data_IF_330784159381
#
_entry.id   IF_330784159381
#
_cell.length_a   1.000
_cell.length_b   1.000
_cell.length_c   1.000
_cell.angle_alpha   90.00
_cell.angle_beta   90.00
_cell.angle_gamma   90.00
#
_symmetry.space_group_name_H-M   'P 1'
#
loop_
_entity.id
_entity.type
_entity.pdbx_description
1 polymer ?
#
# COMPACT_ATOMS: atom_id res chain seq x y z
N UNK A 1 2.64 -15.33 6.38
CA UNK A 1 2.62 -13.63 6.97
C UNK A 1 3.16 -13.28 5.70
N UNK A 2 2.21 -12.04 5.39
CA UNK A 2 2.52 -11.20 4.27
C UNK A 2 3.71 -10.05 4.51
N UNK A 3 3.91 -9.51 5.84
CA UNK A 3 4.68 -8.59 6.33
C UNK A 3 6.09 -8.65 5.52
N UNK A 4 6.82 -10.03 5.33
CA UNK A 4 7.97 -10.18 4.88
C UNK A 4 8.15 -10.17 3.19
N UNK A 5 7.00 -10.52 2.56
CA UNK A 5 6.57 -10.42 0.97
C UNK A 5 6.57 -8.84 1.05
N UNK A 6 5.99 -8.47 1.22
CA UNK A 6 5.38 -6.61 0.97
C UNK A 6 6.84 -5.74 0.85
N UNK A 7 7.66 -6.09 2.26
CA UNK A 7 8.79 -5.53 2.85
C UNK A 7 10.11 -5.71 1.76
N UNK A 8 10.11 -7.23 1.27
CA UNK A 8 11.27 -7.42 -0.03
C UNK A 8 10.56 -7.19 -1.04
N UNK A 9 9.46 -7.04 -1.53
CA UNK A 9 9.38 -6.96 -2.65
C UNK A 9 9.46 -5.12 -2.93
N UNK A 10 8.40 -4.49 -1.83
CA UNK A 10 8.91 -3.10 -2.28
C UNK A 10 9.48 -2.42 -1.69
N UNK A 11 10.87 -2.90 -1.22
CA UNK A 11 11.82 -2.86 -0.51
C UNK A 11 11.94 -2.06 0.64
N UNK A 12 12.86 -1.68 1.59
CA UNK A 12 13.07 -0.96 2.47
C UNK A 12 12.35 0.65 2.54
N UNK A 13 11.44 1.14 3.19
CA UNK A 13 10.85 2.36 3.34
C UNK A 13 11.85 3.16 3.98
N UNK A 14 11.97 3.08 5.08
CA UNK A 14 12.63 3.62 5.98
C UNK A 14 14.23 2.76 6.92
N UNK A 15 15.10 3.03 7.13
CA UNK A 15 16.35 2.56 7.62
C UNK A 15 16.29 2.99 9.11
N UNK A 16 15.39 4.15 9.65
CA UNK A 16 15.02 4.66 11.12
C UNK A 16 14.35 4.03 11.70
N UNK A 17 14.42 3.29 13.18
CA UNK A 17 13.02 2.83 13.96
C UNK A 17 11.68 4.06 13.85
N UNK A 18 12.33 4.93 13.65
CA UNK A 18 11.11 6.31 13.77
C UNK A 18 9.72 6.02 12.77
N UNK A 19 10.70 5.35 11.84
CA UNK A 19 9.84 5.33 10.84
C UNK A 19 8.47 4.12 10.79
N UNK A 20 8.17 3.99 9.03
CA UNK A 20 6.99 2.65 9.10
C UNK A 20 7.51 2.36 7.82
N UNK A 21 7.64 0.23 8.04
CA UNK A 21 7.88 0.34 6.65
C UNK A 21 6.31 0.01 5.81
N UNK A 22 6.74 -0.60 4.41
CA UNK A 22 5.75 -0.72 3.48
C UNK A 22 4.34 -1.84 4.37
N UNK A 23 5.33 -2.83 5.01
CA UNK A 23 3.65 -3.53 5.45
C UNK A 23 3.09 -3.17 6.87
N UNK A 24 3.87 -2.14 7.49
CA UNK A 24 2.93 -1.62 8.22
C UNK A 24 2.01 -0.68 7.93
N UNK A 25 2.20 0.00 6.66
CA UNK A 25 1.49 1.29 6.39
C UNK A 25 0.31 0.57 5.62
N UNK A 26 0.50 -0.46 4.58
CA UNK A 26 -0.40 -1.51 4.00
C UNK A 26 -1.45 -2.10 4.99
N UNK A 27 -1.12 -2.47 5.94
CA UNK A 27 -2.02 -3.12 7.23
C UNK A 27 -2.55 -2.20 7.46
N UNK A 28 -1.88 -0.34 8.05
CA UNK A 28 -2.88 0.58 8.73
C UNK A 28 -4.20 0.56 7.50
N UNK A 29 -3.39 0.78 5.93
CA UNK A 29 -4.65 1.38 5.19
C UNK A 29 -6.00 -0.07 4.86
N UNK A 30 -5.46 -1.68 4.70
CA UNK A 30 -6.58 -2.50 5.24
C UNK A 30 -7.43 -2.29 6.02
N UNK A 31 -6.87 -2.01 7.39
CA UNK A 31 -8.02 -1.52 8.63
C UNK A 31 -9.13 -1.38 7.96
N UNK A 32 -9.45 0.02 7.01
CA UNK A 32 -10.26 0.68 6.60
C UNK A 32 -11.02 -0.62 5.82
N UNK A 33 -10.58 -0.55 5.22
CA UNK A 33 -11.19 -1.63 4.11
C UNK A 33 -12.21 -3.03 4.98
N UNK A 34 -11.19 -3.73 5.86
CA UNK A 34 -11.44 -4.73 6.94
C UNK A 34 -13.00 -3.94 7.87
N UNK A 35 -12.56 -2.66 8.17
CA UNK A 35 -13.84 -2.27 9.08
C UNK A 35 -15.32 -1.84 7.74
N UNK A 36 -15.02 -1.96 6.78
CA UNK A 36 -16.31 -1.61 5.70
C UNK A 36 -16.34 -0.09 5.49
N UNK A 37 -15.21 0.54 5.74
CA UNK A 37 -14.47 2.29 5.10
C UNK A 37 -14.28 2.30 4.10
N UNK A 38 -14.23 3.34 3.66
CA UNK A 38 -13.69 4.00 2.14
C UNK A 38 -12.88 4.99 1.97
N UNK A 39 -12.78 5.60 3.51
CA UNK A 39 -12.23 6.78 3.99
C UNK A 39 -10.94 7.00 4.26
N UNK A 40 -9.58 7.04 3.79
CA UNK A 40 -8.18 6.87 4.64
C UNK A 40 -8.23 7.47 6.03
N UNK A 41 -8.23 8.40 6.05
CA UNK A 41 -8.91 9.83 7.18
C UNK A 41 -9.37 8.73 8.49
N UNK A 42 -10.18 8.01 7.91
CA UNK A 42 -10.69 6.55 9.02
C UNK A 42 -9.53 6.32 9.99
N UNK A 43 -8.55 5.74 9.28
CA UNK A 43 -7.85 5.16 9.90
C UNK A 43 -7.24 6.37 11.28
N UNK A 44 -7.01 7.52 10.67
CA UNK A 44 -6.59 8.57 12.11
C UNK A 44 -7.61 8.97 13.08
N UNK A 45 -9.12 9.26 12.97
CA UNK A 45 -10.07 9.41 12.91
C UNK A 45 -10.94 8.51 14.27
N UNK A 46 -11.10 7.61 13.68
CA UNK A 46 -11.64 6.16 13.96
C UNK A 46 -11.21 4.83 14.73
N UNK A 47 -9.83 4.56 13.95
CA UNK A 47 -9.05 3.38 14.30
C UNK A 47 -8.29 3.16 14.96
N UNK A 48 -6.97 4.10 14.65
CA UNK A 48 -6.07 4.65 15.27
C UNK A 48 -5.94 4.28 16.76
N UNK A 49 -7.02 4.81 17.94
CA UNK A 49 -7.26 4.64 18.88
C UNK A 49 -7.27 3.53 19.71
N UNK A 50 -8.33 2.47 18.28
CA UNK A 50 -8.70 0.82 18.74
C UNK A 50 -7.60 0.08 18.34
N UNK A 51 -7.02 0.24 17.25
CA UNK A 51 -5.90 -0.33 16.72
C UNK A 51 -4.68 -0.40 17.63
N UNK A 52 -4.48 0.61 18.51
CA UNK A 52 -3.39 1.01 19.10
C UNK A 52 -3.20 -0.01 20.96
N UNK A 53 -4.56 -0.78 21.06
CA UNK A 53 -4.62 -1.66 21.91
C UNK A 53 -3.87 -3.10 21.46
N UNK A 54 -3.26 -3.65 20.42
CA UNK A 54 -2.99 -4.21 19.79
C UNK A 54 -1.49 -4.23 19.68
N UNK A 55 -1.02 -5.01 21.23
CA UNK A 55 0.54 -4.61 21.05
C UNK A 55 1.82 -5.00 20.09
N UNK A 56 1.35 -5.40 19.12
CA UNK A 56 2.44 -5.79 17.78
C UNK A 56 1.79 -5.35 16.47
N UNK A 57 0.43 -4.40 16.62
CA UNK A 57 -0.08 -3.32 15.74
C UNK A 57 0.90 -2.34 15.76
N UNK A 58 1.56 -1.66 14.55
CA UNK A 58 1.99 -0.06 14.55
C UNK A 58 1.20 0.48 13.07
N UNK A 59 0.09 0.98 13.55
CA UNK A 59 -0.82 1.89 12.97
C UNK A 59 0.15 3.58 12.67
N UNK A 60 -0.20 3.33 11.17
CA UNK A 60 0.07 4.71 11.22
C UNK A 60 -0.99 5.83 10.77
N UNK A 61 -0.65 7.23 10.62
CA UNK A 61 -1.65 8.27 10.48
C UNK A 61 -2.45 8.04 8.86
N UNK A 62 -3.33 8.20 8.12
CA UNK A 62 -3.80 8.49 7.16
C UNK A 62 -2.47 9.63 6.45
N UNK A 63 -1.93 10.38 6.59
CA UNK A 63 -0.71 11.20 6.13
C UNK A 63 -0.01 10.39 5.86
N UNK A 64 0.32 9.81 6.68
CA UNK A 64 1.40 8.72 6.56
C UNK A 64 0.89 7.59 5.34
N UNK A 65 -0.29 7.15 5.28
CA UNK A 65 -0.32 6.24 4.68
C UNK A 65 -0.31 6.62 2.73
N UNK A 66 -1.03 8.02 2.89
CA UNK A 66 -0.93 8.87 1.68
C UNK A 66 0.22 9.95 0.91
N UNK A 67 1.42 9.45 1.81
CA UNK A 67 2.37 9.96 1.70
C UNK A 67 2.93 8.43 0.60
N UNK A 68 3.09 7.52 1.29
CA UNK A 68 3.30 6.09 1.04
C UNK A 68 2.72 5.90 -0.37
N UNK A 69 1.38 6.29 -0.82
CA UNK A 69 0.86 5.93 -2.01
C UNK A 69 1.30 6.66 -3.09
N UNK A 70 1.82 7.89 -2.76
CA UNK A 70 2.25 8.69 -3.41
C UNK A 70 4.20 8.17 -3.69
N UNK A 71 4.82 7.71 -2.57
CA UNK A 71 6.09 7.02 -2.97
C UNK A 71 5.78 6.11 -4.00
N UNK A 72 4.75 5.05 -4.03
CA UNK A 72 4.57 4.15 -4.58
C UNK A 72 3.82 4.79 -5.82
N UNK A 73 3.15 5.44 -6.53
CA UNK A 73 2.95 5.92 -7.74
C UNK A 73 3.86 5.54 -9.05
N UNK A 74 3.03 4.93 -9.92
CA UNK A 74 4.65 5.04 -11.20
C UNK A 74 3.79 5.74 -12.47
N UNK A 75 4.83 6.90 -12.94
CA UNK A 75 4.14 7.26 -14.43
C UNK A 75 2.92 6.46 -15.43
N UNK A 76 3.09 7.43 -15.88
CA UNK A 76 1.71 6.98 -17.07
C UNK A 76 2.86 6.65 -18.49
N UNK A 77 2.60 5.41 -19.09
CA UNK A 77 3.02 5.56 -20.25
C UNK A 77 2.07 6.10 -21.33
N UNK A 78 2.50 7.10 -21.99
CA UNK A 78 1.92 7.63 -22.97
C UNK A 78 1.59 7.10 -24.75
N UNK A 79 0.81 6.51 -24.93
CA UNK A 79 0.84 6.21 -26.66
C UNK A 79 -0.24 7.36 -27.41
N UNK A 80 -0.05 7.64 -28.68
CA UNK A 80 -0.58 8.40 -29.40
C UNK A 80 -0.81 7.52 -30.90
N UNK A 81 -1.89 7.30 -30.47
CA UNK A 81 -2.45 6.44 -32.05
C UNK A 81 -2.07 7.26 -33.83
N UNK A 82 -2.09 6.21 -34.35
CA UNK A 82 -1.80 7.15 -35.58
C UNK A 82 -3.07 8.24 -36.43
N UNK A 83 -4.28 8.00 -35.19
CA UNK A 83 -5.40 8.55 -35.32
C UNK A 83 -5.21 10.28 -34.76
N UNK A 84 -4.07 10.38 -33.61
CA UNK A 84 -3.97 11.38 -33.38
C UNK A 84 -4.53 10.91 -31.74
N UNK A 85 -5.12 10.40 -30.99
CA UNK A 85 -5.71 10.09 -29.79
C UNK A 85 -4.52 9.46 -29.10
N UNK A 86 -4.22 9.97 -27.70
CA UNK A 86 -3.72 9.75 -26.51
C UNK A 86 -4.16 8.55 -25.44
N UNK A 87 -3.36 7.65 -25.05
CA UNK A 87 -4.17 6.52 -24.44
C UNK A 87 -2.65 6.40 -22.98
N UNK A 88 -2.94 6.38 -22.11
CA UNK A 88 -2.39 6.53 -21.03
C UNK A 88 -2.19 5.29 -20.44
N UNK A 89 -1.26 3.77 -20.43
CA UNK A 89 -0.82 3.22 -19.57
C UNK A 89 0.06 3.14 -18.62
N UNK A 90 -0.64 2.70 -17.07
CA UNK A 90 -0.13 2.45 -16.31
C UNK A 90 0.61 0.92 -15.58
N UNK A 91 1.90 0.54 -16.31
CA UNK A 91 2.21 -0.84 -16.31
C UNK A 91 2.41 -1.48 -14.53
N UNK A 92 2.40 -0.43 -13.25
CA UNK A 92 2.53 -0.59 -12.06
C UNK A 92 3.36 -1.77 -11.72
N UNK A 93 4.09 -2.09 -11.90
CA UNK A 93 5.23 -3.53 -12.21
C UNK A 93 5.41 -3.79 -10.87
N UNK A 94 5.97 -3.34 -9.96
CA UNK A 94 6.80 -3.28 -8.57
C UNK A 94 5.19 -3.55 -7.77
N UNK A 95 4.13 -2.75 -7.79
CA UNK A 95 2.78 -3.49 -7.36
C UNK A 95 2.08 -4.66 -7.66
N UNK A 96 1.98 -4.92 -9.22
CA UNK A 96 1.46 -6.07 -9.88
C UNK A 96 2.55 -7.27 -9.20
N UNK A 97 4.17 -7.60 -9.50
CA UNK A 97 4.36 -8.35 -8.55
C UNK A 97 4.60 -8.32 -7.31
N UNK A 98 4.02 -7.45 -6.39
CA UNK A 98 3.54 -7.78 -5.04
C UNK A 98 2.38 -8.80 -5.23
N UNK A 99 0.81 -8.26 -5.73
CA UNK A 99 0.11 -9.01 -5.89
C UNK A 99 -0.07 -10.20 -6.36
N UNK A 100 0.75 -10.82 -7.23
CA UNK A 100 0.96 -12.14 -7.24
C UNK A 100 2.05 -13.16 -6.42
N UNK A 101 3.29 -12.42 -6.02
CA UNK A 101 3.72 -12.80 -4.66
C UNK A 101 3.27 -12.96 -3.46
N UNK A 102 1.91 -12.30 -3.16
CA UNK A 102 0.85 -12.40 -2.58
C UNK A 102 -0.27 -13.26 -2.59
N UNK A 103 -0.68 -13.27 -3.77
CA UNK A 103 -1.63 -14.63 -3.76
C UNK A 103 -1.12 -16.20 -3.99
N UNK A 104 0.31 -16.20 -4.75
CA UNK A 104 1.19 -17.25 -4.36
C UNK A 104 1.44 -17.82 -2.91
N UNK A 105 1.46 -17.04 -2.04
CA UNK A 105 2.16 -16.77 -0.87
C UNK A 105 1.05 -17.53 0.17
N UNK A 106 -0.43 -17.44 -0.25
CA UNK A 106 -1.84 -17.34 0.04
C UNK A 106 -2.43 -18.57 -0.08
N UNK A 107 -1.80 -19.51 -1.27
CA UNK A 107 -2.58 -20.12 -2.52
C UNK A 107 -3.75 -20.12 -2.81
N UNK A 108 -3.68 -18.89 -3.21
CA UNK A 108 -4.85 -18.27 -3.97
C UNK A 108 -4.75 -17.87 -5.65
N UNK A 109 -3.69 -18.45 -5.83
CA UNK A 109 -3.16 -18.69 -7.27
C UNK A 109 -3.47 -20.05 -7.96
#
# INVERSE_FOLDING_TARGET
>A
MLSPIIDQTLGQRCSSIIGYQYSEIIRSLMSVYFCGGSCVEDVTSHLMRHLSYHPTLRTCSSDTILRAIKELTQENISYTSDKGKTYDFNTADKLNALLIKALVSTGEL
#
